data_IF_855488733786
#
_entry.id   IF_855488733786
#
_cell.length_a   1.000
_cell.length_b   1.000
_cell.length_c   1.000
_cell.angle_alpha   90.00
_cell.angle_beta   90.00
_cell.angle_gamma   90.00
#
_symmetry.space_group_name_H-M   'P 1'
#
loop_
_entity.id
_entity.type
_entity.pdbx_description
1 polymer ?
#
# COMPACT_ATOMS: atom_id res chain seq x y z
N UNK A 1 -40.86 -29.87 -32.42
CA UNK A 1 -40.41 -28.59 -32.17
C UNK A 1 -39.17 -28.95 -31.17
N UNK A 2 -37.80 -28.34 -31.60
CA UNK A 2 -37.19 -28.42 -30.62
C UNK A 2 -36.58 -26.94 -30.29
N UNK A 3 -36.38 -26.70 -29.17
CA UNK A 3 -36.05 -25.27 -28.37
C UNK A 3 -34.46 -25.21 -28.70
N UNK A 4 -33.92 -24.99 -29.13
CA UNK A 4 -32.31 -24.00 -29.07
C UNK A 4 -32.21 -23.10 -28.14
N UNK A 5 -31.59 -24.01 -26.97
CA UNK A 5 -30.95 -22.70 -25.68
C UNK A 5 -29.51 -22.31 -26.49
N UNK A 6 -29.60 -20.95 -26.36
CA UNK A 6 -29.02 -19.92 -26.55
C UNK A 6 -27.98 -19.86 -25.29
N UNK A 7 -26.68 -20.47 -25.04
CA UNK A 7 -25.65 -20.61 -24.19
C UNK A 7 -25.30 -18.85 -24.02
N UNK A 8 -25.80 -17.97 -23.45
CA UNK A 8 -24.89 -16.02 -23.55
C UNK A 8 -23.51 -16.38 -22.87
N UNK A 9 -22.58 -17.06 -23.02
CA UNK A 9 -21.51 -16.41 -22.13
C UNK A 9 -20.91 -15.30 -21.86
N UNK A 10 -21.31 -14.65 -20.33
CA UNK A 10 -20.97 -13.13 -20.56
C UNK A 10 -19.35 -13.55 -20.19
N UNK A 11 -18.61 -12.90 -21.13
CA UNK A 11 -16.83 -12.40 -20.72
C UNK A 11 -17.53 -11.84 -19.40
N UNK A 12 -16.67 -11.81 -18.42
CA UNK A 12 -16.15 -10.95 -17.74
C UNK A 12 -14.72 -10.35 -17.98
N UNK A 13 -14.71 -8.99 -17.91
CA UNK A 13 -13.92 -8.07 -18.64
C UNK A 13 -12.36 -8.51 -17.42
N UNK A 14 -11.71 -9.02 -18.57
CA UNK A 14 -10.45 -9.02 -17.67
C UNK A 14 -9.67 -7.51 -17.09
N UNK A 15 -9.35 -7.64 -15.81
CA UNK A 15 -8.96 -6.25 -15.56
C UNK A 15 -7.48 -6.46 -15.94
N UNK A 16 -7.42 -5.66 -16.78
CA UNK A 16 -6.11 -5.07 -17.44
C UNK A 16 -4.94 -4.98 -16.42
N UNK A 17 -4.44 -5.83 -16.04
CA UNK A 17 -3.31 -5.49 -15.02
C UNK A 17 -2.12 -4.50 -15.63
N UNK A 18 -2.52 -3.27 -14.94
CA UNK A 18 -1.12 -2.25 -15.45
C UNK A 18 -0.11 -2.72 -15.43
N UNK A 19 0.88 -2.11 -16.85
CA UNK A 19 2.23 -2.36 -16.94
C UNK A 19 3.12 -2.29 -15.87
N UNK A 20 4.04 -3.06 -15.15
CA UNK A 20 4.56 -3.01 -13.82
C UNK A 20 6.18 -3.02 -14.49
N UNK A 21 6.52 -2.03 -13.29
CA UNK A 21 8.51 -2.72 -13.69
C UNK A 21 8.88 -3.19 -12.71
N UNK A 22 9.86 -4.14 -12.65
CA UNK A 22 10.65 -4.73 -11.69
C UNK A 22 11.28 -4.08 -10.87
N UNK A 23 11.41 -4.01 -9.30
CA UNK A 23 12.33 -3.01 -8.65
C UNK A 23 13.26 -4.23 -7.57
N UNK A 24 14.22 -3.15 -6.86
CA UNK A 24 15.22 -3.62 -5.85
C UNK A 24 15.53 -2.47 -5.14
N UNK A 25 15.48 -2.64 -4.40
CA UNK A 25 15.29 -1.97 -2.59
C UNK A 25 15.75 -2.17 -1.63
N UNK A 26 17.15 -2.64 -1.05
CA UNK A 26 17.73 -2.89 0.39
C UNK A 26 17.15 -4.64 0.31
N UNK A 27 17.83 -5.32 -0.47
CA UNK A 27 17.33 -6.47 -0.58
C UNK A 27 16.14 -7.11 -0.58
N UNK A 28 15.17 -6.29 -0.79
CA UNK A 28 13.50 -6.78 -1.62
C UNK A 28 13.70 -6.49 -3.18
N UNK A 29 12.93 -7.69 -3.56
CA UNK A 29 12.46 -7.12 -4.79
C UNK A 29 11.04 -7.35 -4.86
N UNK A 30 10.44 -6.95 -5.69
CA UNK A 30 9.27 -6.20 -6.13
C UNK A 30 8.80 -5.89 -7.67
N UNK A 31 7.84 -5.86 -8.14
CA UNK A 31 7.12 -5.19 -9.37
C UNK A 31 6.07 -4.21 -8.79
N UNK A 32 6.49 -2.53 -9.30
CA UNK A 32 5.62 -1.36 -9.73
C UNK A 32 4.91 -1.22 -10.58
N UNK A 33 3.71 -0.68 -10.17
CA UNK A 33 3.17 0.06 -11.87
C UNK A 33 4.17 1.11 -12.39
N UNK A 34 4.02 1.00 -13.84
CA UNK A 34 4.97 2.15 -14.41
C UNK A 34 3.60 3.33 -14.20
N UNK A 35 2.91 3.20 -14.04
CA UNK A 35 1.74 4.72 -13.73
C UNK A 35 2.36 5.33 -12.38
N UNK A 36 3.16 5.04 -11.88
CA UNK A 36 3.49 5.56 -10.11
C UNK A 36 5.05 5.70 -10.71
N UNK A 37 5.43 6.86 -10.44
CA UNK A 37 6.67 8.08 -11.02
C UNK A 37 7.51 7.89 -9.55
N UNK A 38 8.72 7.11 -9.67
CA UNK A 38 9.62 7.38 -8.62
C UNK A 38 10.08 8.15 -8.76
N UNK A 39 10.47 8.99 -7.23
CA UNK A 39 10.97 10.12 -6.97
C UNK A 39 12.08 10.31 -6.60
N UNK A 40 13.09 11.13 -5.95
CA UNK A 40 14.12 11.00 -5.11
C UNK A 40 13.54 10.53 -3.80
N UNK A 41 14.33 9.86 -2.88
CA UNK A 41 14.11 9.61 -1.01
C UNK A 41 14.49 11.10 -0.39
N UNK A 42 13.63 11.79 0.44
CA UNK A 42 14.19 12.71 1.17
C UNK A 42 15.09 12.37 2.24
N UNK A 43 15.29 10.77 2.62
CA UNK A 43 16.32 10.62 3.66
C UNK A 43 16.61 9.11 3.72
N UNK A 44 17.81 8.65 4.23
CA UNK A 44 17.96 7.76 3.96
C UNK A 44 17.53 6.64 4.87
N UNK A 45 16.51 6.68 5.32
CA UNK A 45 15.06 5.66 5.78
C UNK A 45 14.09 5.17 5.34
N UNK A 46 14.21 6.77 3.97
CA UNK A 46 13.25 6.26 2.72
C UNK A 46 14.20 5.42 1.73
N UNK A 47 13.87 3.80 1.46
CA UNK A 47 15.09 3.16 0.42
C UNK A 47 14.26 3.48 -0.89
N UNK A 48 12.95 3.57 -1.14
CA UNK A 48 12.47 4.23 -1.98
C UNK A 48 11.05 4.88 -2.25
N UNK A 49 10.69 5.50 -2.82
CA UNK A 49 9.31 6.75 -3.16
C UNK A 49 9.06 6.53 -3.95
N UNK A 50 7.46 6.88 -4.69
CA UNK A 50 7.55 6.98 -5.84
C UNK A 50 6.28 7.74 -5.54
N UNK A 51 5.63 9.07 -6.29
CA UNK A 51 4.49 9.78 -6.41
C UNK A 51 3.24 9.01 -7.37
N UNK A 52 2.15 9.26 -6.69
CA UNK A 52 0.73 8.43 -7.47
C UNK A 52 -0.13 9.80 -7.95
N UNK A 53 -0.03 9.74 -8.71
CA UNK A 53 -0.67 10.77 -9.50
C UNK A 53 -2.01 10.89 -9.14
N UNK A 54 -2.66 12.15 -8.65
CA UNK A 54 -3.69 12.18 -8.19
C UNK A 54 -4.85 12.25 -9.06
N UNK A 55 -6.31 11.50 -8.70
CA UNK A 55 -7.18 11.33 -9.27
C UNK A 55 -8.10 12.22 -9.82
N UNK A 56 -8.98 12.09 -10.51
CA UNK A 56 -9.69 14.00 -10.70
C UNK A 56 -10.80 14.21 -9.87
N UNK A 57 -10.43 15.31 -9.23
CA UNK A 57 -11.08 16.13 -8.13
C UNK A 57 -10.20 15.94 -6.72
N UNK A 58 -9.41 15.52 -6.86
CA UNK A 58 -8.35 15.04 -5.80
C UNK A 58 -7.41 16.48 -5.71
N UNK A 59 -7.17 17.27 -4.48
CA UNK A 59 -6.30 18.24 -4.56
C UNK A 59 -4.80 18.27 -4.88
N UNK A 60 -4.37 17.11 -4.18
CA UNK A 60 -3.03 16.68 -4.36
C UNK A 60 -2.73 15.07 -4.56
N UNK A 61 -1.33 14.56 -5.01
CA UNK A 61 -1.05 13.56 -5.27
C UNK A 61 -0.88 12.78 -4.07
N UNK A 62 -0.48 11.30 -4.52
CA UNK A 62 -0.49 10.33 -3.40
C UNK A 62 1.27 10.16 -3.12
N UNK A 63 1.64 9.42 -2.08
CA UNK A 63 3.08 8.43 -2.10
C UNK A 63 2.97 7.23 -1.90
N UNK A 64 3.96 6.39 -2.19
CA UNK A 64 4.27 5.50 -1.81
C UNK A 64 5.38 5.36 -1.49
N UNK A 65 5.82 4.88 -0.07
CA UNK A 65 7.52 4.78 0.23
C UNK A 65 8.03 3.33 1.23
N UNK A 66 8.75 3.04 0.34
CA UNK A 66 9.21 1.88 1.08
C UNK A 66 10.21 2.53 2.02
N UNK A 67 10.13 2.05 3.13
CA UNK A 67 11.05 2.25 4.35
C UNK A 67 11.51 1.00 5.08
N UNK A 68 13.07 1.55 5.26
CA UNK A 68 14.04 0.20 5.79
C UNK A 68 14.89 1.39 7.13
N UNK A 69 14.87 0.55 8.00
CA UNK A 69 15.83 1.23 9.32
C UNK A 69 16.95 0.29 9.24
N UNK A 70 17.38 -0.36 8.30
CA UNK A 70 18.11 -1.69 8.85
C UNK A 70 17.90 -3.07 9.57
N UNK A 71 18.57 -4.17 9.09
CA UNK A 71 18.30 -5.59 9.09
C UNK A 71 18.13 -5.32 10.97
N UNK A 72 16.70 -5.67 11.23
CA UNK A 72 16.31 -5.83 12.85
C UNK A 72 15.69 -4.72 13.13
N UNK A 73 15.50 -3.62 12.67
CA UNK A 73 15.31 -2.37 13.02
C UNK A 73 14.05 -1.94 12.40
N UNK A 74 13.49 -0.70 13.35
CA UNK A 74 12.01 0.00 12.79
C UNK A 74 10.72 -0.80 13.86
N UNK A 75 11.30 -1.98 14.99
CA UNK A 75 9.91 -2.74 15.27
C UNK A 75 9.36 -3.61 14.38
N UNK A 76 8.73 -4.26 14.82
CA UNK A 76 7.55 -5.43 14.22
C UNK A 76 6.00 -5.40 13.31
N UNK A 77 5.47 -5.36 13.19
CA UNK A 77 4.55 -5.36 12.38
C UNK A 77 3.65 -4.60 13.34
N UNK A 78 3.20 -5.23 14.81
CA UNK A 78 2.42 -5.00 16.14
C UNK A 78 2.78 -3.58 16.25
N UNK A 79 3.77 -2.93 16.51
CA UNK A 79 4.27 -1.25 16.44
C UNK A 79 4.16 -0.64 15.66
N UNK A 80 4.26 -1.28 14.26
CA UNK A 80 3.89 -0.04 13.23
C UNK A 80 2.21 0.19 12.94
N UNK A 81 1.47 -1.17 12.80
CA UNK A 81 0.45 -0.65 13.38
C UNK A 81 -0.39 0.38 14.30
N UNK A 82 0.11 0.16 14.78
CA UNK A 82 0.25 1.49 16.56
C UNK A 82 0.70 2.41 15.70
N UNK A 83 1.71 2.95 15.07
CA UNK A 83 2.77 3.84 14.51
C UNK A 83 1.30 4.50 13.32
N UNK A 84 0.66 4.05 12.96
CA UNK A 84 -0.44 4.02 11.81
C UNK A 84 -1.46 4.51 12.08
N UNK A 85 -1.88 3.93 13.19
CA UNK A 85 -3.18 3.99 13.76
C UNK A 85 -2.77 5.47 14.41
N UNK A 86 -2.36 5.78 15.08
CA UNK A 86 -1.59 7.36 15.15
C UNK A 86 -2.17 8.33 14.33
N UNK A 87 -1.99 7.82 13.17
CA UNK A 87 -1.53 8.69 11.64
C UNK A 87 -2.75 9.32 10.99
N UNK A 88 -4.11 8.07 11.92
CA UNK A 88 -5.61 8.37 11.73
C UNK A 88 -6.77 8.77 11.84
N UNK A 89 -7.59 9.74 12.03
CA UNK A 89 -9.09 9.69 12.63
C UNK A 89 -10.09 9.60 11.81
N UNK A 90 -10.38 8.50 12.12
CA UNK A 90 -11.92 7.86 11.67
C UNK A 90 -13.15 9.01 10.93
N UNK A 91 -13.56 8.94 9.92
CA UNK A 91 -14.67 9.75 10.00
C UNK A 91 -15.79 9.75 10.70
N UNK A 92 -15.87 8.53 10.84
CA UNK A 92 -17.31 7.65 11.95
C UNK A 92 -17.26 8.17 13.63
N UNK A 93 -15.97 8.26 14.02
CA UNK A 93 -15.41 8.71 15.24
C UNK A 93 -15.18 7.60 15.79
N UNK A 94 -14.92 5.99 15.48
CA UNK A 94 -14.67 5.03 15.82
C UNK A 94 -12.84 4.83 16.47
N UNK A 95 -12.68 4.46 16.96
CA UNK A 95 -10.57 4.01 17.23
C UNK A 95 -10.54 3.49 16.05
N UNK A 96 -9.18 4.32 15.44
CA UNK A 96 -8.64 3.33 14.16
C UNK A 96 -8.56 2.34 14.09
N UNK A 97 -8.30 1.58 15.25
CA UNK A 97 -7.63 -0.17 15.80
C UNK A 97 -9.09 -0.84 14.86
N UNK A 98 -10.43 -0.29 15.27
CA UNK A 98 -11.61 -1.05 15.20
C UNK A 98 -12.10 -0.46 13.34
N UNK A 99 -11.83 0.28 13.29
CA UNK A 99 -12.39 0.64 11.93
C UNK A 99 -11.03 0.24 10.57
N UNK A 100 -10.02 -0.37 11.11
CA UNK A 100 -8.92 -0.73 10.83
C UNK A 100 -9.19 -2.23 9.67
N UNK A 101 -8.90 -2.10 8.34
CA UNK A 101 -8.96 -4.02 7.58
C UNK A 101 -7.65 -4.42 7.93
N UNK A 102 -6.95 -5.67 8.77
CA UNK A 102 -5.80 -5.86 8.98
C UNK A 102 -6.04 -7.16 8.59
N UNK A 103 -5.33 -7.65 7.36
CA UNK A 103 -4.81 -8.72 6.60
C UNK A 103 -3.46 -9.26 7.02
N UNK A 104 -2.89 -10.57 7.36
CA UNK A 104 -1.75 -11.12 7.72
C UNK A 104 -1.47 -12.25 6.47
N UNK A 105 -0.65 -12.05 5.75
CA UNK A 105 -0.46 -13.25 4.73
C UNK A 105 1.37 -14.22 4.59
N UNK A 106 1.61 -14.68 4.22
CA UNK A 106 2.82 -15.14 4.01
C UNK A 106 2.86 -15.11 2.17
N UNK A 107 4.26 -14.54 1.87
CA UNK A 107 4.30 -14.20 0.50
C UNK A 107 5.97 -14.51 0.17
N UNK A 108 6.12 -15.46 -0.33
CA UNK A 108 7.47 -16.07 -0.67
C UNK A 108 8.98 -16.25 0.33
N UNK A 109 8.12 -17.11 1.40
CA UNK A 109 8.56 -16.89 2.97
C UNK A 109 8.65 -15.88 4.11
N UNK A 110 8.15 -14.55 3.13
CA UNK A 110 8.21 -12.82 4.07
C UNK A 110 6.97 -12.99 4.53
N UNK A 111 6.76 -12.72 5.91
CA UNK A 111 5.40 -12.57 6.60
C UNK A 111 4.73 -11.14 6.27
N UNK A 112 3.90 -10.66 5.47
CA UNK A 112 3.37 -9.59 5.13
C UNK A 112 1.60 -9.09 5.98
N UNK A 113 1.83 -8.20 7.07
CA UNK A 113 0.52 -7.93 7.72
C UNK A 113 0.47 -6.21 7.33
N UNK A 114 -0.67 -6.53 6.55
CA UNK A 114 -1.21 -5.04 5.92
C UNK A 114 -2.29 -4.46 6.51
N UNK A 115 -2.43 -3.11 6.49
CA UNK A 115 -3.43 -2.56 6.77
C UNK A 115 -4.77 -1.55 5.60
N UNK A 116 -5.78 -1.34 6.16
CA UNK A 116 -5.91 -0.56 5.30
C UNK A 116 -6.96 0.15 6.29
N UNK A 117 -7.38 1.46 6.15
CA UNK A 117 -7.26 2.62 6.77
C UNK A 117 -7.94 3.86 6.08
N UNK A 118 -9.09 4.59 6.07
CA UNK A 118 -9.33 5.88 5.86
C UNK A 118 -10.04 6.92 7.43
N UNK A 119 -9.23 8.17 6.88
CA UNK A 119 -9.74 8.93 7.53
C UNK A 119 -9.03 10.25 7.68
N UNK A 120 -9.75 11.26 8.44
CA UNK A 120 -8.33 12.49 8.48
C UNK A 120 -6.82 11.80 9.11
N UNK A 121 -6.19 12.26 7.97
CA UNK A 121 -4.55 12.07 8.14
C UNK A 121 -3.75 12.87 8.39
N UNK A 122 -2.82 12.43 9.53
CA UNK A 122 -1.67 13.19 10.27
C UNK A 122 -0.43 13.08 10.17
N UNK A 123 0.54 13.34 8.88
CA UNK A 123 1.94 13.05 8.69
C UNK A 123 2.82 13.06 10.17
N UNK A 124 2.14 13.88 10.69
CA UNK A 124 3.47 14.09 12.70
C UNK A 124 2.56 15.08 13.24
N UNK A 125 2.32 14.28 14.27
CA UNK A 125 1.80 15.03 15.81
C UNK A 125 1.44 16.44 15.62
N UNK A 126 2.12 17.24 15.01
CA UNK A 126 2.25 18.57 15.03
C UNK A 126 1.14 19.10 13.73
N UNK A 127 1.18 18.09 12.57
CA UNK A 127 0.57 18.66 11.75
C UNK A 127 -0.88 18.51 11.67
N UNK A 128 -1.31 19.66 10.95
CA UNK A 128 -3.00 19.38 10.89
C UNK A 128 -3.35 18.46 9.84
N UNK A 129 -4.49 17.86 10.56
CA UNK A 129 -5.22 17.10 9.77
C UNK A 129 -5.64 17.06 8.20
N UNK A 130 -5.28 16.35 7.86
CA UNK A 130 -6.05 16.28 6.23
C UNK A 130 -7.07 15.38 6.30
N UNK A 131 -8.80 15.77 5.75
CA UNK A 131 -9.39 14.97 5.81
C UNK A 131 -9.81 14.21 4.65
N UNK A 132 -10.53 13.19 4.26
CA UNK A 132 -10.82 12.55 2.87
C UNK A 132 -9.38 11.80 2.54
N UNK A 133 -8.62 11.28 3.50
CA UNK A 133 -7.17 10.53 3.17
C UNK A 133 -7.71 9.11 3.30
N UNK A 134 -6.42 8.08 2.77
CA UNK A 134 -6.57 6.74 2.68
C UNK A 134 -5.17 6.45 2.65
N UNK A 135 -5.00 5.30 3.95
CA UNK A 135 -3.67 4.35 3.95
C UNK A 135 -3.72 3.28 3.56
N UNK A 136 -3.10 2.66 2.75
CA UNK A 136 -2.71 1.51 2.75
C UNK A 136 -0.73 1.01 3.14
N UNK A 137 -1.02 -0.10 3.95
CA UNK A 137 0.38 -0.16 4.56
C UNK A 137 0.86 -1.43 4.96
N UNK A 138 2.03 -2.15 5.08
CA UNK A 138 1.96 -3.10 5.53
C UNK A 138 3.47 -3.35 5.74
N UNK A 139 3.66 -3.91 6.87
CA UNK A 139 5.43 -4.63 7.60
C UNK A 139 5.47 -5.91 6.72
N UNK A 140 7.12 -5.79 6.20
CA UNK A 140 7.24 -6.90 5.66
C UNK A 140 8.15 -7.70 6.59
N UNK A 141 7.85 -8.79 6.93
CA UNK A 141 8.91 -9.55 7.90
C UNK A 141 9.71 -10.71 7.10
N UNK A 142 10.90 -10.90 7.52
CA UNK A 142 11.45 -12.26 6.75
C UNK A 142 13.05 -11.34 6.99
N UNK A 143 14.22 -12.68 6.29
CA UNK A 143 15.14 -12.40 6.18
C UNK A 143 15.98 -11.39 5.36
N UNK A 144 16.78 -10.86 6.42
CA UNK A 144 17.05 -8.83 5.78
C UNK A 144 16.23 -8.12 6.22
N UNK A 145 15.07 -8.50 6.50
CA UNK A 145 14.48 -6.87 6.98
C UNK A 145 13.87 -6.61 8.56
N UNK A 146 13.17 -6.16 9.10
CA UNK A 146 11.76 -5.80 8.45
C UNK A 146 11.53 -4.48 7.31
N UNK A 147 10.56 -4.36 6.57
CA UNK A 147 10.62 -3.79 5.86
C UNK A 147 9.21 -2.94 6.10
N UNK A 148 9.08 -1.83 5.77
CA UNK A 148 7.31 -1.26 5.70
C UNK A 148 7.47 -0.40 4.64
N UNK A 149 5.88 -1.06 3.72
CA UNK A 149 5.41 -0.48 2.68
C UNK A 149 4.44 0.75 3.26
N UNK A 150 4.26 1.98 2.47
CA UNK A 150 3.05 3.01 3.13
C UNK A 150 2.89 3.51 1.82
N UNK A 151 1.65 3.24 1.45
CA UNK A 151 0.78 4.25 -0.02
C UNK A 151 -0.29 5.35 1.45
N UNK A 152 0.19 6.16 1.01
CA UNK A 152 -1.31 7.29 1.64
C UNK A 152 -1.41 8.69 0.27
N UNK A 153 -2.32 9.19 0.70
CA UNK A 153 -3.15 10.13 -0.11
C UNK A 153 -4.54 10.40 -0.32
N UNK A 154 -5.35 11.55 -1.13
CA UNK A 154 -6.78 11.63 -1.16
C UNK A 154 -7.18 9.98 -1.74
N UNK A 155 -8.48 9.56 -1.01
CA UNK A 155 -8.70 8.48 -0.92
C UNK A 155 -9.20 8.02 -2.61
N UNK A 156 -9.40 8.53 -3.45
CA UNK A 156 -9.89 8.18 -4.50
C UNK A 156 -8.50 7.93 -5.13
N UNK A 157 -7.33 8.77 -4.89
CA UNK A 157 -6.35 8.52 -5.16
C UNK A 157 -5.50 7.28 -4.64
N UNK A 158 -5.88 7.24 -3.59
CA UNK A 158 -5.52 6.03 -3.34
C UNK A 158 -6.15 3.89 -3.31
N UNK A 159 -7.43 4.78 -3.77
CA UNK A 159 -8.46 3.42 -3.96
C UNK A 159 -8.10 2.84 -5.53
N UNK A 160 -7.55 3.69 -6.17
CA UNK A 160 -7.09 3.70 -7.88
C UNK A 160 -5.56 2.62 -7.80
N UNK A 161 -4.87 3.28 -6.61
CA UNK A 161 -3.60 2.31 -6.19
C UNK A 161 -3.29 1.30 -5.48
N UNK A 162 -4.72 0.48 -5.19
CA UNK A 162 -5.38 -0.58 -4.78
C UNK A 162 -4.67 -1.92 -5.34
N UNK A 163 -4.78 -2.09 -6.27
CA UNK A 163 -4.61 -3.27 -7.09
C UNK A 163 -3.09 -3.09 -7.73
N UNK A 164 -2.45 -2.06 -7.57
CA UNK A 164 -1.43 -1.97 -7.89
C UNK A 164 -0.24 -1.96 -6.54
N UNK A 165 -0.90 -2.11 -5.46
CA UNK A 165 -0.39 -2.41 -4.05
C UNK A 165 -0.45 -3.85 -3.86
N UNK A 166 -1.56 -4.45 -4.14
CA UNK A 166 -2.21 -5.67 -3.84
C UNK A 166 -0.72 -6.76 -4.96
N UNK A 167 -0.59 -5.97 -6.04
CA UNK A 167 0.47 -6.27 -7.05
C UNK A 167 1.92 -6.03 -6.67
N UNK A 168 1.84 -5.13 -5.96
CA UNK A 168 2.90 -5.11 -5.10
C UNK A 168 3.72 -6.62 -4.05
N UNK A 169 2.54 -6.27 -3.29
CA UNK A 169 2.99 -7.21 -1.72
C UNK A 169 2.75 -8.81 -2.62
N UNK A 170 2.46 -8.93 -3.53
CA UNK A 170 2.08 -10.51 -4.08
C UNK A 170 3.30 -10.50 -4.39
N UNK A 171 4.12 -9.22 -5.40
CA UNK A 171 5.36 -10.03 -6.15
C UNK A 171 6.53 -9.88 -5.30
N UNK A 172 6.45 -9.52 -3.55
CA UNK A 172 7.63 -9.29 -2.98
C UNK A 172 8.64 -10.66 -2.90
N UNK A 173 9.74 -10.72 -2.73
CA UNK A 173 10.75 -12.02 -2.43
C UNK A 173 12.25 -10.81 -2.18
N UNK A 174 12.60 -11.71 -0.78
CA UNK A 174 13.65 -11.00 -0.28
C UNK A 174 14.77 -11.89 -1.25
N UNK A 175 15.94 -10.80 -1.07
CA UNK A 175 17.08 -11.21 -2.18
C UNK A 175 18.21 -10.92 -1.59
N UNK A 176 19.61 -11.87 -1.23
CA UNK A 176 20.66 -11.98 -1.01
C UNK A 176 21.64 -11.36 -1.36
#
# INVERSE_FOLDING_TARGET
>A
MLRALLLVAVLAPAALAGETVHTEAVGLRFTVPTAWTRVPAPSDVRAAQWRLPRAAGDAEDGEVILFFFGAGKGGGAAENLERWYAQLTPADGRPARDAAVVTIRTVHALRVTSVDLAGAYRAAPSGAPKPGFHLLAAAIEGPGGPWFLKVVGPEATVARARDGFEALLTSLEAHR
#
